data_IF_113219143752
#
_entry.id   IF_113219143752
#
_cell.length_a   1.000
_cell.length_b   1.000
_cell.length_c   1.000
_cell.angle_alpha   90.00
_cell.angle_beta   90.00
_cell.angle_gamma   90.00
#
_symmetry.space_group_name_H-M   'P 1'
#
loop_
_entity.id
_entity.type
_entity.pdbx_description
1 polymer ?
#
# COMPACT_ATOMS: atom_id res chain seq x y z
N UNK A 1 -33.60 12.00 10.28
CA UNK A 1 -34.83 12.98 10.04
C UNK A 1 -35.14 14.33 10.66
N UNK A 2 -35.63 15.37 9.86
CA UNK A 2 -35.34 16.19 9.68
C UNK A 2 -33.84 16.74 9.62
N UNK A 3 -33.85 17.32 8.00
CA UNK A 3 -34.73 18.43 7.07
C UNK A 3 -34.84 19.66 7.96
N UNK A 4 -34.39 20.64 7.13
CA UNK A 4 -34.86 21.99 7.00
C UNK A 4 -34.07 22.73 6.09
N UNK A 5 -34.84 23.40 5.20
CA UNK A 5 -34.41 23.94 3.77
C UNK A 5 -34.67 25.45 3.87
N UNK A 6 -34.28 26.43 2.96
CA UNK A 6 -34.22 27.15 2.47
C UNK A 6 -34.40 29.17 3.77
N UNK A 7 -33.42 29.52 2.82
CA UNK A 7 -34.27 30.71 2.63
C UNK A 7 -33.56 31.77 1.48
N UNK A 8 -33.92 31.54 0.23
CA UNK A 8 -32.85 32.72 -0.17
C UNK A 8 -33.35 33.91 -0.41
N UNK A 9 -32.79 35.23 -0.34
CA UNK A 9 -33.67 36.18 -0.24
C UNK A 9 -32.95 37.33 -1.46
N UNK A 10 -33.43 37.68 -2.60
CA UNK A 10 -33.00 38.78 -2.90
C UNK A 10 -33.54 40.05 -2.77
N UNK A 11 -32.81 41.19 -2.89
CA UNK A 11 -32.90 42.70 -2.84
C UNK A 11 -32.24 43.00 -3.88
N UNK A 12 -33.43 43.89 -5.02
CA UNK A 12 -33.10 44.83 -5.90
C UNK A 12 -34.17 45.90 -4.94
N UNK A 13 -32.97 47.16 -5.34
CA UNK A 13 -33.72 48.49 -5.24
C UNK A 13 -33.10 49.84 -5.25
N UNK A 14 -32.71 50.99 -5.88
CA UNK A 14 -31.69 52.17 -5.06
C UNK A 14 -31.22 52.87 -6.27
N UNK A 15 -31.97 53.23 -7.65
CA UNK A 15 -30.99 54.80 -7.62
C UNK A 15 -30.95 56.01 -7.05
N UNK A 16 -29.94 56.60 -7.20
CA UNK A 16 -30.13 58.28 -7.21
C UNK A 16 -28.84 58.41 -7.86
N UNK A 17 -29.06 59.70 -8.98
CA UNK A 17 -28.55 60.39 -9.78
C UNK A 17 -28.16 61.92 -8.93
N UNK A 18 -26.76 62.00 -9.45
CA UNK A 18 -26.72 63.79 -9.06
C UNK A 18 -25.62 64.07 -10.07
N UNK A 19 -25.72 65.09 -10.67
CA UNK A 19 -25.37 65.23 -12.13
C UNK A 19 -23.84 66.49 -11.21
N UNK A 20 -22.98 66.52 -12.33
CA UNK A 20 -21.88 67.56 -12.67
C UNK A 20 -20.50 67.23 -12.31
N UNK A 21 -20.11 67.16 -13.25
CA UNK A 21 -18.67 68.43 -13.62
C UNK A 21 -17.60 67.80 -14.76
N UNK A 22 -18.16 68.58 -15.47
CA UNK A 22 -16.79 68.11 -16.86
C UNK A 22 -15.81 69.11 -16.69
N UNK A 23 -14.32 67.93 -17.55
CA UNK A 23 -12.90 68.48 -17.41
C UNK A 23 -12.35 67.42 -18.06
N UNK A 24 -12.72 68.09 -19.34
CA UNK A 24 -11.95 67.57 -20.62
C UNK A 24 -10.26 67.56 -20.33
N UNK A 25 -10.16 66.50 -20.96
CA UNK A 25 -8.25 65.92 -21.14
C UNK A 25 -8.40 65.03 -22.49
N UNK A 26 -8.28 65.75 -23.84
CA UNK A 26 -7.98 64.98 -24.72
C UNK A 26 -6.64 63.68 -24.64
N UNK A 27 -6.73 63.05 -25.93
CA UNK A 27 -5.95 62.01 -26.13
C UNK A 27 -5.88 60.60 -25.37
N UNK A 28 -5.51 59.49 -26.17
CA UNK A 28 -5.31 58.81 -27.21
C UNK A 28 -6.04 58.10 -27.50
N UNK A 29 -6.03 57.75 -29.03
CA UNK A 29 -6.44 56.38 -29.74
C UNK A 29 -6.32 54.93 -28.86
N UNK A 30 -7.60 55.06 -28.94
CA UNK A 30 -7.50 52.93 -28.75
C UNK A 30 -8.66 52.59 -29.86
N UNK A 31 -7.89 52.35 -31.19
CA UNK A 31 -8.39 51.39 -32.08
C UNK A 31 -8.71 50.06 -31.62
N UNK A 32 -9.72 49.50 -32.15
CA UNK A 32 -10.46 47.97 -32.30
C UNK A 32 -8.95 46.77 -31.82
N UNK A 33 -9.63 46.21 -30.61
CA UNK A 33 -9.35 45.12 -30.23
C UNK A 33 -10.84 43.86 -30.41
N UNK A 34 -10.95 43.49 -31.06
CA UNK A 34 -12.02 42.08 -31.11
C UNK A 34 -10.96 40.93 -30.12
N UNK A 35 -12.07 40.38 -29.16
CA UNK A 35 -11.66 39.29 -28.02
C UNK A 35 -10.75 37.80 -29.15
N UNK A 36 -9.74 37.94 -29.06
CA UNK A 36 -9.35 37.11 -30.16
C UNK A 36 -8.53 36.27 -28.67
N UNK A 37 -9.21 35.43 -27.75
CA UNK A 37 -8.87 34.57 -26.43
C UNK A 37 -10.22 33.39 -26.51
N UNK A 38 -10.13 32.36 -27.51
CA UNK A 38 -10.52 31.16 -26.91
C UNK A 38 -9.42 30.21 -26.08
N UNK A 39 -9.06 30.19 -25.36
CA UNK A 39 -8.51 28.60 -24.92
C UNK A 39 -8.34 28.14 -25.71
N UNK A 40 -7.34 27.41 -25.72
CA UNK A 40 -7.04 26.00 -26.83
C UNK A 40 -7.58 25.38 -26.07
N UNK A 41 -8.75 24.32 -26.83
CA UNK A 41 -9.37 22.92 -26.60
C UNK A 41 -8.04 22.22 -26.16
N UNK A 42 -7.80 21.37 -25.42
CA UNK A 42 -7.14 20.75 -24.66
C UNK A 42 -8.11 19.83 -25.30
N UNK A 43 -7.07 18.84 -26.50
CA UNK A 43 -7.74 17.56 -27.08
C UNK A 43 -7.24 16.78 -26.09
N UNK A 44 -8.44 16.39 -25.15
CA UNK A 44 -8.59 15.62 -24.21
C UNK A 44 -8.28 13.53 -25.02
N UNK A 45 -8.89 13.73 -26.46
CA UNK A 45 -8.79 12.62 -27.27
C UNK A 45 -7.18 11.87 -27.24
N UNK A 46 -6.45 12.38 -26.93
CA UNK A 46 -5.10 11.63 -27.06
C UNK A 46 -4.44 11.04 -26.03
N UNK A 47 -4.96 11.53 -24.90
CA UNK A 47 -4.65 11.29 -23.45
C UNK A 47 -5.84 9.38 -23.46
N UNK A 48 -6.79 9.69 -23.57
CA UNK A 48 -8.40 8.37 -23.66
C UNK A 48 -7.88 7.25 -24.98
N UNK A 49 -6.79 7.77 -25.97
CA UNK A 49 -6.67 6.54 -26.73
C UNK A 49 -5.31 5.80 -26.47
N UNK A 50 -5.15 6.80 -25.60
CA UNK A 50 -3.53 5.92 -25.07
C UNK A 50 -4.03 5.13 -24.01
N UNK A 51 -4.62 5.68 -22.94
CA UNK A 51 -5.15 5.25 -21.85
C UNK A 51 -5.81 3.69 -21.92
N UNK A 52 -6.48 3.97 -23.24
CA UNK A 52 -7.40 2.58 -23.82
C UNK A 52 -6.66 2.01 -24.12
N UNK A 53 -5.24 1.87 -25.07
CA UNK A 53 -4.20 1.31 -25.15
C UNK A 53 -3.62 0.32 -24.26
N UNK A 54 -3.27 1.19 -23.15
CA UNK A 54 -2.25 0.87 -21.78
C UNK A 54 -3.49 -0.31 -21.33
N UNK A 55 -5.09 0.04 -20.70
CA UNK A 55 -5.94 -1.20 -20.44
C UNK A 55 -5.69 -2.05 -21.30
N UNK A 56 -6.03 -2.39 -22.78
CA UNK A 56 -6.27 -3.10 -24.06
C UNK A 56 -4.58 -4.31 -23.74
N UNK A 57 -3.14 -3.62 -23.24
CA UNK A 57 -1.97 -4.21 -23.14
C UNK A 57 -2.26 -4.84 -22.39
N UNK A 58 -2.85 -4.36 -20.66
CA UNK A 58 -2.66 -4.96 -19.65
C UNK A 58 -3.72 -6.20 -19.45
N UNK A 59 -4.83 -5.84 -19.84
CA UNK A 59 -6.38 -6.97 -20.20
C UNK A 59 -5.27 -8.02 -21.18
N UNK A 60 -4.85 -8.31 -22.09
CA UNK A 60 -4.45 -9.25 -23.28
C UNK A 60 -3.14 -9.42 -22.27
N UNK A 61 -2.29 -8.97 -21.47
CA UNK A 61 -1.19 -9.51 -21.03
C UNK A 61 -1.78 -10.45 -19.45
N UNK A 62 -2.23 -10.20 -18.70
CA UNK A 62 -3.69 -10.76 -17.63
C UNK A 62 -4.40 -12.29 -18.60
N UNK A 63 -4.92 -11.82 -19.56
CA UNK A 63 -5.74 -12.64 -20.11
C UNK A 63 -4.21 -13.86 -21.01
N UNK A 64 -3.21 -13.64 -20.97
CA UNK A 64 -1.96 -14.42 -21.44
C UNK A 64 -1.47 -15.46 -19.78
N UNK A 65 -1.63 -14.62 -19.07
CA UNK A 65 -1.08 -15.13 -17.83
C UNK A 65 -1.28 -16.82 -17.53
N UNK A 66 -0.40 -17.55 -16.50
CA UNK A 66 -1.18 -18.84 -15.97
C UNK A 66 -2.46 -18.35 -15.21
N UNK A 67 -3.39 -19.05 -15.41
CA UNK A 67 -4.56 -18.60 -14.40
C UNK A 67 -4.43 -18.98 -12.77
N UNK A 68 -3.09 -19.37 -12.27
CA UNK A 68 -3.05 -19.92 -11.04
C UNK A 68 -2.16 -17.90 -10.35
N UNK A 69 -1.81 -17.64 -11.33
CA UNK A 69 -1.12 -16.47 -10.92
C UNK A 69 -1.76 -14.97 -10.83
N UNK A 70 -2.88 -15.15 -12.45
CA UNK A 70 -4.01 -14.15 -12.18
C UNK A 70 -4.81 -14.20 -11.35
N UNK A 71 -5.78 -15.22 -10.95
CA UNK A 71 -6.25 -15.21 -9.53
C UNK A 71 -5.50 -15.23 -8.67
N UNK A 72 -4.80 -15.60 -8.30
CA UNK A 72 -3.73 -15.24 -6.86
C UNK A 72 -4.11 -13.78 -6.68
N UNK A 73 -2.93 -12.73 -8.07
CA UNK A 73 -2.90 -11.36 -8.08
C UNK A 73 -4.17 -10.59 -8.01
N UNK A 74 -5.37 -11.10 -8.94
CA UNK A 74 -6.42 -10.48 -8.51
C UNK A 74 -7.28 -10.74 -6.80
N UNK A 75 -6.80 -11.62 -6.44
CA UNK A 75 -7.11 -11.54 -4.93
C UNK A 75 -6.48 -11.01 -3.85
N UNK A 76 -5.13 -10.72 -4.27
CA UNK A 76 -4.51 -9.77 -3.91
C UNK A 76 -4.46 -8.31 -3.95
N UNK A 77 -5.18 -7.75 -4.84
CA UNK A 77 -5.72 -6.62 -5.45
C UNK A 77 -6.79 -6.04 -4.66
N UNK A 78 -7.84 -7.15 -4.59
CA UNK A 78 -9.04 -7.13 -4.07
C UNK A 78 -9.01 -7.12 -2.34
N UNK A 79 -7.96 -8.14 -1.89
CA UNK A 79 -8.01 -8.21 -0.23
C UNK A 79 -7.24 -7.09 0.39
N UNK A 80 -6.45 -6.86 -0.81
CA UNK A 80 -5.74 -5.30 0.14
C UNK A 80 -6.51 -4.16 -0.16
N UNK A 81 -6.95 -3.69 -1.12
CA UNK A 81 -7.91 -2.72 -0.97
C UNK A 81 -9.14 -3.00 -0.44
N UNK A 82 -9.67 -3.89 0.39
CA UNK A 82 -10.82 -4.17 1.03
C UNK A 82 -10.44 -4.25 2.91
N UNK A 83 -9.31 -4.68 2.92
CA UNK A 83 -8.18 -3.99 3.98
C UNK A 83 -8.05 -2.98 4.58
N UNK A 84 -7.65 -2.30 3.57
CA UNK A 84 -7.07 -0.67 3.79
C UNK A 84 -8.48 0.07 3.95
N UNK A 85 -9.55 -0.34 3.23
CA UNK A 85 -11.15 0.35 3.45
C UNK A 85 -11.61 -0.04 5.07
N UNK A 86 -11.92 -0.96 5.22
CA UNK A 86 -11.63 -2.00 6.32
C UNK A 86 -11.52 -1.32 7.80
N UNK A 87 -9.69 -0.92 7.35
CA UNK A 87 -9.10 -0.13 8.58
C UNK A 87 -9.55 1.17 9.23
N UNK A 88 -9.71 1.63 7.58
CA UNK A 88 -10.16 3.13 7.53
C UNK A 88 -11.43 2.97 8.42
N UNK A 89 -12.11 2.70 8.22
CA UNK A 89 -13.79 2.68 8.50
C UNK A 89 -13.58 2.29 10.01
N UNK A 90 -12.89 1.14 10.48
CA UNK A 90 -12.70 0.53 11.89
C UNK A 90 -11.88 1.94 12.71
N UNK A 91 -11.51 2.68 12.10
CA UNK A 91 -10.60 3.93 12.93
C UNK A 91 -11.62 5.36 13.26
N UNK A 92 -12.36 5.63 12.22
CA UNK A 92 -13.27 6.44 11.96
C UNK A 92 -14.70 6.31 12.76
N UNK A 93 -14.99 5.18 13.01
CA UNK A 93 -16.16 4.59 14.30
C UNK A 93 -15.68 4.91 15.72
N UNK A 94 -13.92 4.25 15.87
CA UNK A 94 -13.31 4.51 17.42
C UNK A 94 -13.55 5.67 17.92
N UNK A 95 -14.13 6.18 19.19
CA UNK A 95 -13.85 7.11 19.91
C UNK A 95 -12.45 7.03 20.58
N UNK A 96 -11.85 7.65 20.86
CA UNK A 96 -9.92 7.83 21.42
C UNK A 96 -10.39 6.98 23.29
N UNK A 97 -11.01 6.60 23.62
CA UNK A 97 -10.98 5.63 24.54
C UNK A 97 -11.42 3.66 23.86
N UNK A 98 -11.96 3.60 23.23
CA UNK A 98 -12.21 2.88 23.20
C UNK A 98 -11.29 1.63 21.66
N UNK A 99 -9.96 2.30 21.47
CA UNK A 99 -9.22 2.14 20.67
C UNK A 99 -8.48 0.50 20.61
N UNK A 100 -8.46 0.21 19.82
CA UNK A 100 -7.89 -1.47 19.96
C UNK A 100 -5.92 -1.80 19.61
N UNK A 101 -5.70 -2.42 20.67
CA UNK A 101 -4.33 -2.43 19.96
C UNK A 101 -3.89 -3.25 18.72
N UNK A 102 -2.86 -2.34 17.62
CA UNK A 102 -2.52 -2.95 16.54
C UNK A 102 -1.85 -4.20 17.00
N UNK A 103 -0.95 -4.23 17.72
CA UNK A 103 0.38 -5.31 18.04
C UNK A 103 -0.64 -6.48 18.22
N UNK A 104 -1.78 -6.29 19.19
CA UNK A 104 -2.93 -7.97 19.52
C UNK A 104 -3.11 -8.15 18.39
N UNK A 105 -3.89 -7.59 17.27
CA UNK A 105 -4.51 -7.72 16.31
C UNK A 105 -3.43 -8.86 15.16
N UNK A 106 -2.22 -8.18 15.08
CA UNK A 106 -1.19 -8.83 14.56
C UNK A 106 -1.16 -9.97 14.87
N UNK A 107 -0.79 -10.45 15.92
CA UNK A 107 -0.64 -11.92 16.74
C UNK A 107 -2.00 -12.93 16.57
N UNK A 108 -3.37 -12.17 16.79
CA UNK A 108 -4.48 -12.57 17.02
C UNK A 108 -4.34 -13.33 15.45
N UNK A 109 -4.39 -12.41 14.10
CA UNK A 109 -4.24 -13.44 12.53
C UNK A 109 -3.01 -14.00 12.37
N UNK A 110 -2.18 -13.81 12.95
CA UNK A 110 -1.19 -15.26 12.96
C UNK A 110 -1.46 -16.48 13.29
N UNK A 111 -1.75 -16.15 14.50
CA UNK A 111 -2.55 -17.69 15.42
C UNK A 111 -4.01 -18.10 13.73
N UNK A 112 -4.73 -17.36 13.97
CA UNK A 112 -6.00 -17.22 13.11
C UNK A 112 -5.23 -18.12 11.54
N UNK A 113 -4.21 -16.99 11.10
CA UNK A 113 -3.15 -17.98 9.84
C UNK A 113 -2.62 -18.97 10.16
N UNK A 114 -2.31 -19.85 11.05
CA UNK A 114 -1.52 -20.58 11.55
C UNK A 114 -2.41 -22.08 11.70
N UNK A 115 -3.70 -21.52 12.65
CA UNK A 115 -4.92 -22.40 12.57
C UNK A 115 -5.64 -23.08 11.08
N UNK A 116 -5.11 -21.96 10.34
CA UNK A 116 -6.09 -21.90 8.70
C UNK A 116 -5.14 -23.16 8.23
N UNK A 117 -3.84 -22.71 8.02
CA UNK A 117 -2.99 -23.41 7.16
C UNK A 117 -3.07 -24.89 7.99
N UNK A 118 -3.45 -25.48 9.19
CA UNK A 118 -3.62 -26.54 9.89
C UNK A 118 -4.50 -27.10 9.40
N UNK A 119 -5.71 -26.44 9.23
CA UNK A 119 -7.01 -26.96 8.42
C UNK A 119 -6.44 -26.90 7.01
N UNK A 120 -6.14 -26.60 6.21
CA UNK A 120 -5.70 -26.90 5.20
C UNK A 120 -5.57 -28.38 4.65
N UNK A 121 -4.22 -27.92 5.81
CA UNK A 121 -3.53 -29.41 5.20
C UNK A 121 -4.10 -30.70 5.54
N UNK A 122 -5.09 -30.74 6.62
CA UNK A 122 -5.72 -31.71 7.22
C UNK A 122 -6.75 -32.34 6.00
N UNK A 123 -7.36 -31.20 5.70
CA UNK A 123 -8.56 -31.30 4.48
C UNK A 123 -7.93 -31.42 3.04
N UNK A 124 -6.26 -31.17 3.26
CA UNK A 124 -6.28 -31.98 1.59
C UNK A 124 -4.88 -32.77 1.52
N UNK A 125 -4.48 -33.19 2.85
CA UNK A 125 -3.21 -33.72 2.81
C UNK A 125 -3.94 -35.17 3.05
N UNK A 126 -3.96 -36.14 2.47
CA UNK A 126 -4.77 -37.52 3.19
C UNK A 126 -3.61 -38.15 4.05
N UNK A 127 -2.46 -37.79 4.48
CA UNK A 127 -1.29 -38.46 5.07
C UNK A 127 -1.39 -37.69 6.65
N UNK A 128 -1.04 -39.27 7.50
CA UNK A 128 -1.51 -39.08 8.85
C UNK A 128 -0.27 -37.97 9.42
N UNK A 129 -1.36 -37.15 10.67
CA UNK A 129 -0.92 -36.43 11.13
C UNK A 129 0.86 -35.97 11.98
N UNK A 130 1.07 -37.48 12.51
CA UNK A 130 2.74 -37.58 12.56
C UNK A 130 3.77 -37.24 11.73
N UNK A 131 3.30 -37.45 10.66
CA UNK A 131 3.98 -37.31 9.12
C UNK A 131 4.39 -35.86 9.09
N UNK A 132 3.58 -35.12 9.53
CA UNK A 132 3.62 -33.38 9.41
C UNK A 132 3.90 -32.94 10.83
N UNK A 133 3.57 -33.56 12.16
CA UNK A 133 5.09 -33.26 12.92
C UNK A 133 5.88 -33.37 12.24
N UNK A 134 6.11 -34.52 12.35
CA UNK A 134 8.22 -34.87 11.99
C UNK A 134 8.99 -33.80 11.03
N UNK A 135 7.30 -33.32 10.01
CA UNK A 135 7.83 -32.39 8.93
C UNK A 135 8.11 -30.49 9.43
N UNK A 136 7.18 -30.41 10.45
CA UNK A 136 6.99 -29.10 10.93
C UNK A 136 7.95 -28.79 11.84
N UNK A 137 7.68 -30.12 13.30
CA UNK A 137 9.14 -29.85 14.45
C UNK A 137 10.09 -30.41 14.58
N UNK A 138 10.57 -31.45 13.77
CA UNK A 138 11.72 -32.13 13.66
C UNK A 138 12.21 -31.29 12.78
N UNK A 139 12.23 -30.85 11.93
CA UNK A 139 13.33 -30.08 10.94
C UNK A 139 13.72 -28.88 11.76
N UNK A 140 13.97 -28.54 12.69
CA UNK A 140 14.82 -27.63 13.61
C UNK A 140 15.56 -26.66 12.60
N UNK A 141 16.34 -27.31 11.64
CA UNK A 141 17.08 -26.59 10.93
C UNK A 141 16.41 -25.86 9.59
N UNK A 142 15.11 -26.29 9.57
CA UNK A 142 13.75 -25.35 8.39
C UNK A 142 13.35 -23.99 9.25
N UNK A 143 13.28 -24.64 10.36
CA UNK A 143 12.22 -23.84 11.35
C UNK A 143 13.42 -22.52 11.77
N UNK A 144 14.90 -22.49 11.79
CA UNK A 144 15.48 -21.87 12.07
C UNK A 144 15.85 -20.22 10.64
N UNK A 145 15.83 -21.62 9.67
CA UNK A 145 15.47 -20.18 8.40
C UNK A 145 14.86 -19.90 8.07
N UNK A 146 13.29 -20.61 8.56
CA UNK A 146 11.95 -19.24 8.39
C UNK A 146 11.76 -18.32 9.53
N UNK A 147 12.54 -18.72 10.82
CA UNK A 147 12.56 -17.66 11.81
C UNK A 147 13.54 -16.68 10.98
N UNK A 148 14.31 -16.58 10.26
CA UNK A 148 14.99 -15.01 9.74
C UNK A 148 14.05 -14.47 9.26
N UNK A 149 12.94 -14.65 8.28
CA UNK A 149 12.41 -13.75 7.76
C UNK A 149 10.99 -13.14 8.86
N UNK A 150 10.77 -14.29 9.75
CA UNK A 150 9.80 -13.56 10.82
C UNK A 150 10.88 -12.47 11.72
N UNK A 151 11.74 -12.97 12.00
CA UNK A 151 13.06 -11.69 12.73
C UNK A 151 12.20 -10.32 11.99
N UNK A 152 12.56 -10.90 11.00
CA UNK A 152 12.85 -9.44 9.79
C UNK A 152 11.46 -8.74 9.72
N UNK A 153 10.41 -9.37 9.71
CA UNK A 153 9.36 -8.88 9.08
C UNK A 153 8.84 -8.18 11.09
N UNK A 154 8.84 -8.73 11.97
CA UNK A 154 8.92 -8.19 13.30
C UNK A 154 9.73 -7.06 13.67
N UNK A 155 11.11 -7.25 13.29
CA UNK A 155 11.71 -6.04 12.83
C UNK A 155 11.41 -4.71 12.34
N UNK A 156 10.90 -5.07 11.12
CA UNK A 156 10.10 -4.05 10.25
C UNK A 156 8.77 -3.63 10.77
N UNK A 157 8.13 -4.14 11.30
CA UNK A 157 6.74 -3.22 11.87
C UNK A 157 7.17 -2.66 13.26
N UNK A 158 8.47 -2.85 13.93
CA UNK A 158 9.07 -1.76 15.01
C UNK A 158 9.34 -0.75 14.45
N UNK A 159 10.17 -0.83 13.50
CA UNK A 159 11.34 0.54 13.00
C UNK A 159 9.77 1.04 12.35
N UNK A 160 9.04 0.61 11.62
CA UNK A 160 7.90 1.49 10.86
C UNK A 160 7.09 2.62 12.15
N UNK A 161 6.82 2.09 13.59
CA UNK A 161 6.57 2.61 14.60
C UNK A 161 7.67 3.92 14.67
N UNK A 162 8.55 3.80 14.66
CA UNK A 162 10.01 4.64 15.11
C UNK A 162 9.83 5.58 13.78
N UNK A 163 9.89 4.65 12.42
CA UNK A 163 9.84 5.84 11.36
C UNK A 163 8.65 6.96 11.33
N UNK A 164 7.00 6.45 11.63
CA UNK A 164 5.90 7.45 11.57
C UNK A 164 5.77 8.74 12.88
N UNK A 165 6.53 7.72 13.67
CA UNK A 165 6.99 8.86 15.11
C UNK A 165 7.77 10.22 14.62
N UNK A 166 9.16 9.34 13.86
CA UNK A 166 10.15 10.66 13.93
C UNK A 166 10.24 11.42 12.17
N UNK A 167 9.24 10.76 11.66
CA UNK A 167 9.23 11.52 9.93
C UNK A 167 7.70 11.73 10.01
N UNK A 168 7.45 13.24 9.23
CA UNK A 168 5.95 13.42 8.76
C UNK A 168 5.77 12.52 7.65
N UNK A 169 4.46 12.46 7.42
CA UNK A 169 3.56 10.98 6.90
C UNK A 169 4.14 11.54 5.34
N UNK A 170 3.87 12.21 4.71
CA UNK A 170 4.63 12.44 3.39
C UNK A 170 5.93 11.42 2.80
N UNK A 171 7.02 12.22 4.05
CA UNK A 171 8.44 12.01 4.05
C UNK A 171 8.75 10.35 4.15
N UNK A 172 7.38 9.95 5.35
CA UNK A 172 7.42 8.38 5.41
C UNK A 172 7.18 7.66 4.04
N UNK A 173 5.56 7.95 4.19
CA UNK A 173 5.25 7.38 2.74
C UNK A 173 5.99 7.20 1.47
N UNK A 174 7.03 8.46 1.25
CA UNK A 174 7.53 8.49 -0.22
C UNK A 174 9.07 7.85 -0.10
N UNK A 175 9.69 7.71 1.06
CA UNK A 175 10.34 7.19 1.33
C UNK A 175 10.63 5.51 1.91
N UNK A 176 9.53 5.26 2.17
CA UNK A 176 9.35 3.61 2.61
C UNK A 176 8.68 3.07 0.86
N UNK A 177 8.48 3.65 -0.39
CA UNK A 177 8.42 3.14 -1.39
C UNK A 177 9.91 1.95 -2.53
N UNK A 178 10.88 2.94 -1.29
CA UNK A 178 12.17 2.62 -1.58
C UNK A 178 12.24 0.78 -1.48
N UNK A 179 11.26 0.14 -0.44
CA UNK A 179 11.40 -1.49 -0.58
C UNK A 179 11.04 -2.02 -1.72
N UNK A 180 10.57 -1.21 -2.79
CA UNK A 180 10.66 -1.88 -4.18
C UNK A 180 11.56 -2.22 -4.67
N UNK A 181 12.57 -1.12 -4.55
CA UNK A 181 13.76 -1.34 -5.30
C UNK A 181 14.47 -2.02 -4.68
N UNK A 182 15.00 -2.13 -3.20
CA UNK A 182 15.53 -3.10 -2.59
C UNK A 182 15.25 -4.29 -2.54
N UNK A 183 13.83 -4.65 -2.83
CA UNK A 183 13.36 -6.22 -2.75
C UNK A 183 13.69 -6.70 -4.76
N UNK A 184 14.07 -5.69 -5.23
CA UNK A 184 14.28 -6.10 -6.76
C UNK A 184 15.76 -6.58 -6.83
N UNK A 185 16.43 -5.51 -5.90
CA UNK A 185 18.10 -5.62 -5.36
C UNK A 185 18.16 -7.22 -5.15
N UNK A 186 17.57 -7.42 -3.96
CA UNK A 186 17.95 -8.77 -3.33
C UNK A 186 17.07 -9.69 -3.92
N UNK A 187 16.41 -9.67 -5.38
CA UNK A 187 15.58 -10.30 -5.95
C UNK A 187 16.69 -10.89 -6.76
N UNK A 188 17.84 -9.99 -7.55
CA UNK A 188 19.03 -10.31 -8.30
C UNK A 188 20.20 -10.97 -7.74
N UNK A 189 20.14 -10.71 -6.35
CA UNK A 189 21.06 -11.05 -5.83
C UNK A 189 21.01 -12.56 -5.34
N UNK A 190 19.31 -12.56 -4.66
CA UNK A 190 19.52 -14.40 -3.87
C UNK A 190 18.62 -15.08 -4.65
N UNK A 191 18.08 -15.01 -6.02
CA UNK A 191 17.40 -15.35 -6.87
C UNK A 191 17.88 -15.81 -7.99
N UNK A 192 19.33 -15.07 -8.38
CA UNK A 192 19.88 -14.94 -9.48
C UNK A 192 18.97 -14.97 -10.67
N UNK A 193 17.98 -13.86 -10.41
CA UNK A 193 17.44 -13.18 -11.94
C UNK A 193 17.93 -12.16 -12.49
N UNK A 194 17.82 -12.34 -13.60
CA UNK A 194 18.30 -11.01 -14.46
C UNK A 194 17.06 -10.32 -15.02
N UNK A 195 17.40 -8.72 -14.37
CA UNK A 195 16.64 -8.34 -14.68
C UNK A 195 17.10 -7.00 -15.87
N UNK A 196 16.56 -7.13 -17.17
CA UNK A 196 16.79 -6.12 -18.03
C UNK A 196 17.06 -4.57 -17.65
N UNK A 197 17.82 -3.92 -18.30
CA UNK A 197 17.54 -2.42 -18.34
C UNK A 197 16.31 -1.71 -18.23
N UNK A 198 15.21 -2.29 -19.34
CA UNK A 198 13.95 -1.46 -19.07
C UNK A 198 13.31 -2.29 -17.89
N UNK A 199 13.44 -3.11 -17.18
CA UNK A 199 12.73 -4.10 -15.89
C UNK A 199 13.12 -2.87 -14.86
N UNK A 200 14.70 -2.71 -14.91
CA UNK A 200 15.12 -1.52 -13.40
C UNK A 200 14.37 -0.30 -14.02
N UNK A 201 14.00 0.58 -15.48
CA UNK A 201 13.62 1.66 -15.33
C UNK A 201 12.17 1.28 -14.89
N UNK A 202 11.44 0.55 -15.46
CA UNK A 202 10.14 0.65 -14.83
C UNK A 202 9.47 0.36 -13.28
N UNK A 203 10.24 -0.23 -12.69
CA UNK A 203 10.85 0.28 -11.31
C UNK A 203 10.87 1.19 -10.17
N UNK A 204 11.43 1.68 -11.19
CA UNK A 204 11.89 3.36 -10.65
C UNK A 204 10.85 4.22 -10.77
N UNK A 205 9.90 3.86 -12.32
CA UNK A 205 8.59 4.81 -12.55
C UNK A 205 8.07 4.02 -11.53
N UNK A 206 7.44 2.77 -11.41
CA UNK A 206 6.70 2.71 -10.37
C UNK A 206 6.38 2.88 -9.33
N UNK A 207 7.53 3.00 -8.65
CA UNK A 207 8.20 3.94 -7.14
C UNK A 207 7.81 5.01 -6.99
N UNK A 208 8.53 5.95 -8.15
CA UNK A 208 7.72 7.62 -8.64
C UNK A 208 6.37 7.68 -8.65
N UNK A 209 5.43 6.94 -9.13
CA UNK A 209 4.33 6.57 -9.36
C UNK A 209 3.75 6.76 -7.90
N UNK A 210 3.92 5.52 -7.41
CA UNK A 210 3.44 5.56 -6.03
C UNK A 210 3.99 6.51 -5.13
N UNK A 211 4.68 7.02 -5.18
CA UNK A 211 5.44 8.42 -4.23
C UNK A 211 4.13 9.41 -4.38
N UNK A 212 4.05 9.80 -5.87
CA UNK A 212 3.32 10.86 -6.41
C UNK A 212 1.76 10.61 -5.53
N UNK A 213 1.20 9.53 -5.96
CA UNK A 213 -0.26 9.06 -5.46
C UNK A 213 -0.16 9.50 -3.99
N UNK A 214 1.27 8.70 -3.30
CA UNK A 214 0.76 8.97 -1.88
C UNK A 214 1.12 10.46 -1.24
N UNK A 215 1.53 10.66 -1.63
CA UNK A 215 1.82 12.82 -1.69
C UNK A 215 0.43 13.16 -2.01
N UNK A 216 -0.41 13.01 -2.91
CA UNK A 216 -2.10 13.86 -2.59
C UNK A 216 -2.13 13.39 -1.45
N UNK A 217 -2.38 12.53 -0.96
CA UNK A 217 -2.88 11.59 0.25
C UNK A 217 -2.86 12.58 1.55
N UNK A 218 -1.17 13.06 1.20
CA UNK A 218 -0.71 13.59 2.88
C UNK A 218 -1.39 15.14 2.96
N UNK A 219 -1.21 15.66 1.36
CA UNK A 219 -1.51 17.29 1.30
C UNK A 219 -3.13 17.64 1.45
N UNK A 220 -4.08 16.44 0.85
CA UNK A 220 -5.53 17.03 0.94
C UNK A 220 -5.62 17.30 2.40
N UNK A 221 -5.39 16.81 3.34
CA UNK A 221 -5.44 16.76 5.00
C UNK A 221 -5.23 18.38 5.02
N UNK A 222 -4.16 18.97 4.31
CA UNK A 222 -3.60 20.55 4.41
C UNK A 222 -4.14 21.82 3.74
N UNK A 223 -5.29 21.16 3.12
CA UNK A 223 -5.51 22.00 2.37
C UNK A 223 -7.43 22.38 2.90
N UNK A 224 -7.94 21.51 3.72
CA UNK A 224 -9.12 21.91 4.67
C UNK A 224 -8.34 22.85 5.72
N UNK A 225 -8.65 23.59 6.18
CA UNK A 225 -8.59 23.96 7.50
C UNK A 225 -9.17 23.64 8.84
N UNK A 226 -8.53 22.52 9.03
CA UNK A 226 -9.10 21.36 10.19
C UNK A 226 -8.13 22.02 11.06
N UNK A 227 -8.29 22.33 12.41
CA UNK A 227 -8.09 22.70 13.41
C UNK A 227 -6.83 21.75 14.12
N UNK A 228 -7.23 19.88 13.70
CA UNK A 228 -6.49 19.16 14.34
C UNK A 228 -5.34 19.08 13.57
N UNK A 229 -4.74 19.66 12.44
CA UNK A 229 -3.67 19.67 11.36
C UNK A 229 -2.92 21.27 11.68
N UNK A 230 -3.55 22.06 12.16
CA UNK A 230 -2.22 23.26 13.01
C UNK A 230 -1.70 22.97 14.12
N UNK A 231 -1.45 21.79 14.84
CA UNK A 231 0.13 21.58 15.81
C UNK A 231 0.94 21.60 15.14
N UNK A 232 1.52 22.07 14.04
CA UNK A 232 2.76 21.92 13.30
C UNK A 232 3.63 22.90 13.53
N UNK A 233 3.85 23.65 14.96
CA UNK A 233 4.82 24.90 15.51
C UNK A 233 5.77 24.38 14.56
N UNK A 234 6.23 24.76 13.48
CA UNK A 234 7.51 24.89 12.78
C UNK A 234 8.45 25.54 13.92
N UNK A 235 9.14 25.07 15.28
CA UNK A 235 10.21 25.34 15.70
C UNK A 235 11.58 24.89 15.08
N UNK A 236 12.36 26.15 14.30
CA UNK A 236 13.63 25.93 13.57
C UNK A 236 14.35 25.86 14.84
N UNK A 237 15.00 24.45 15.16
CA UNK A 237 15.95 24.22 16.28
C UNK A 237 16.58 22.74 16.19
N UNK A 238 17.82 22.81 16.18
CA UNK A 238 18.69 21.12 15.62
C UNK A 238 18.11 20.74 16.43
N UNK A 239 17.17 19.82 17.71
CA UNK A 239 16.40 18.68 17.94
C UNK A 239 15.48 18.20 16.90
N UNK A 240 15.26 19.33 15.34
CA UNK A 240 14.41 18.38 14.54
C UNK A 240 14.92 17.58 13.42
N UNK A 241 16.15 17.91 13.48
CA UNK A 241 17.11 17.54 12.35
C UNK A 241 17.41 15.94 13.39
N UNK A 242 17.76 15.69 14.37
CA UNK A 242 17.96 14.24 15.06
C UNK A 242 16.81 13.31 14.84
N UNK A 243 15.91 13.82 15.56
CA UNK A 243 14.87 12.89 14.87
C UNK A 243 14.26 12.86 13.80
N UNK A 244 14.54 13.69 12.90
CA UNK A 244 14.46 13.10 11.02
C UNK A 244 15.13 12.49 10.50
N UNK A 245 16.66 12.44 10.94
CA UNK A 245 17.99 11.49 10.87
C UNK A 245 17.47 9.65 11.58
N UNK A 246 16.61 10.16 12.43
CA UNK A 246 16.47 8.44 13.08
C UNK A 246 15.75 7.96 12.37
N UNK A 247 14.06 8.95 12.13
CA UNK A 247 13.53 8.68 11.39
C UNK A 247 13.84 7.79 9.63
N UNK A 248 14.74 8.85 9.21
CA UNK A 248 15.20 8.26 7.91
C UNK A 248 16.03 7.18 8.17
N UNK A 249 16.54 6.98 9.12
CA UNK A 249 17.80 5.72 9.37
C UNK A 249 17.11 4.41 9.37
N UNK A 250 15.60 5.00 9.87
CA UNK A 250 14.40 3.53 10.62
C UNK A 250 14.11 3.01 9.17
N UNK A 251 13.56 3.85 8.50
CA UNK A 251 12.81 3.58 7.51
C UNK A 251 13.88 3.04 6.41
N UNK A 252 15.22 3.60 6.45
CA UNK A 252 15.81 2.24 5.17
C UNK A 252 16.42 1.46 5.84
N UNK A 253 16.52 1.10 7.34
CA UNK A 253 16.93 -0.01 7.83
C UNK A 253 15.18 -1.10 7.46
N UNK A 254 14.06 -0.47 7.63
CA UNK A 254 12.82 -1.16 8.03
C UNK A 254 13.18 -1.09 5.89
N UNK A 255 13.02 -0.95 5.06
CA UNK A 255 13.10 -1.41 3.38
C UNK A 255 13.78 -2.33 2.99
N UNK A 256 15.70 -2.30 3.73
CA UNK A 256 16.58 -3.12 3.15
C UNK A 256 15.81 -4.73 4.08
N UNK A 257 15.41 -4.29 5.28
CA UNK A 257 14.87 -5.95 6.39
C UNK A 257 13.53 -6.36 5.33
N UNK A 258 12.56 -5.37 5.15
CA UNK A 258 11.31 -6.22 3.70
C UNK A 258 11.48 -6.68 3.03
N UNK A 259 12.58 -6.15 2.08
CA UNK A 259 12.99 -6.60 0.79
C UNK A 259 13.89 -7.83 0.82
N UNK A 260 15.07 -7.72 1.86
CA UNK A 260 15.70 -9.29 1.70
C UNK A 260 14.56 -10.27 2.45
N UNK A 261 14.13 -10.22 3.45
CA UNK A 261 12.38 -11.24 4.20
C UNK A 261 11.87 -11.40 3.20
N UNK A 262 11.48 -10.53 2.20
CA UNK A 262 10.12 -11.46 0.96
C UNK A 262 10.93 -11.82 -0.09
N UNK A 263 12.30 -11.87 -0.50
CA UNK A 263 13.27 -12.23 -1.29
C UNK A 263 14.02 -13.27 -0.84
N UNK A 264 13.91 -13.53 0.60
CA UNK A 264 14.14 -15.03 1.36
C UNK A 264 13.48 -15.81 1.33
N UNK A 265 12.27 -15.37 2.14
CA UNK A 265 11.09 -16.15 2.12
C UNK A 265 10.88 -16.73 1.01
N UNK A 266 10.77 -15.54 -0.48
CA UNK A 266 10.54 -16.63 -1.56
C UNK A 266 11.42 -17.52 -2.12
N UNK A 267 12.52 -17.42 -1.74
CA UNK A 267 13.44 -18.43 -2.10
C UNK A 267 13.41 -19.77 -1.69
N UNK A 268 13.25 -20.19 -0.45
CA UNK A 268 12.52 -20.72 0.67
C UNK A 268 11.38 -21.72 0.38
N UNK A 269 10.71 -21.14 -0.20
CA UNK A 269 9.56 -21.28 -0.82
C UNK A 269 9.81 -22.19 -1.93
N UNK A 270 10.40 -21.52 -2.79
CA UNK A 270 10.87 -22.09 -4.23
C UNK A 270 11.56 -23.25 -4.09
N UNK A 271 12.78 -23.29 -3.59
CA UNK A 271 13.44 -24.36 -3.57
C UNK A 271 13.71 -25.72 -2.96
N UNK A 272 12.15 -25.50 -2.22
CA UNK A 272 11.52 -26.71 -1.54
C UNK A 272 10.85 -27.79 -1.90
N UNK A 273 10.46 -28.86 -1.74
CA UNK A 273 9.48 -29.60 -2.56
C UNK A 273 8.15 -29.73 -1.80
N UNK A 274 8.69 -28.76 -0.03
CA UNK A 274 7.57 -29.12 1.04
C UNK A 274 5.94 -28.11 0.35
N UNK A 275 5.26 -28.25 0.86
CA UNK A 275 3.80 -27.74 0.84
C UNK A 275 4.04 -26.44 1.32
N UNK A 276 3.36 -25.24 0.44
CA UNK A 276 3.16 -24.07 0.88
C UNK A 276 2.86 -24.00 2.42
N UNK A 277 1.93 -24.48 2.88
CA UNK A 277 0.94 -24.93 4.14
C UNK A 277 1.79 -25.31 5.15
N UNK A 278 2.32 -25.88 4.76
CA UNK A 278 4.12 -26.31 5.82
C UNK A 278 4.81 -24.78 6.16
N UNK A 279 5.17 -24.65 5.26
CA UNK A 279 6.36 -23.32 5.45
C UNK A 279 5.71 -22.35 6.05
N UNK A 280 4.34 -22.27 5.75
CA UNK A 280 3.45 -20.88 6.38
C UNK A 280 3.33 -21.64 7.93
N UNK A 281 3.16 -22.69 8.59
CA UNK A 281 2.85 -23.25 9.58
C UNK A 281 4.39 -22.95 10.64
N UNK A 282 5.68 -23.43 9.46
CA UNK A 282 6.78 -23.01 10.22
C UNK A 282 7.08 -22.13 10.17
N UNK A 283 6.50 -20.61 9.15
CA UNK A 283 7.00 -19.02 9.70
C UNK A 283 5.76 -18.74 10.56
N UNK A 284 4.98 -19.25 10.53
CA UNK A 284 3.52 -18.57 11.82
C UNK A 284 4.17 -18.80 13.17
N UNK A 285 5.15 -20.07 13.65
CA UNK A 285 5.23 -20.35 14.95
C UNK A 285 6.17 -19.52 15.01
N UNK A 286 7.44 -19.12 14.83
CA UNK A 286 8.51 -18.28 15.13
C UNK A 286 8.15 -16.75 15.30
N UNK A 287 6.53 -16.33 14.19
CA UNK A 287 6.23 -15.00 14.08
C UNK A 287 5.04 -14.67 15.19
N UNK A 288 4.65 -15.65 16.00
CA UNK A 288 3.87 -15.73 17.13
C UNK A 288 4.62 -15.37 18.06
N UNK A 289 5.85 -16.16 18.21
CA UNK A 289 6.51 -16.05 19.70
C UNK A 289 7.06 -14.29 19.69
N UNK A 290 7.85 -13.99 18.76
CA UNK A 290 8.15 -12.96 18.46
C UNK A 290 7.17 -11.87 18.62
N UNK A 291 6.00 -11.81 18.10
CA UNK A 291 4.84 -11.06 17.96
C UNK A 291 4.13 -10.91 19.27
N UNK A 292 4.08 -11.89 20.41
CA UNK A 292 3.70 -11.68 21.86
C UNK A 292 4.58 -11.28 22.30
N UNK A 293 5.95 -11.47 22.37
CA UNK A 293 6.92 -10.41 23.04
C UNK A 293 7.60 -9.33 22.40
N UNK A 294 6.68 -8.60 21.19
CA UNK A 294 6.59 -7.45 21.09
C UNK A 294 5.62 -6.99 21.56
N UNK A 295 4.31 -7.93 21.54
CA UNK A 295 2.75 -7.29 22.36
C UNK A 295 3.38 -6.84 24.25
N UNK A 296 4.05 -7.61 24.74
CA UNK A 296 4.42 -7.48 25.91
C UNK A 296 5.07 -6.15 26.33
N UNK A 297 6.43 -5.71 25.31
CA UNK A 297 7.47 -4.41 25.23
C UNK A 297 6.44 -3.57 24.99
N UNK A 298 5.72 -3.37 24.08
CA UNK A 298 5.05 -2.21 23.49
C UNK A 298 3.83 -1.89 24.66
N UNK A 299 2.85 -3.25 24.02
CA UNK A 299 1.40 -2.60 25.30
C UNK A 299 1.70 -2.88 25.85
N UNK A 300 1.97 -3.64 27.14
CA UNK A 300 1.92 -4.57 27.82
C UNK A 300 1.64 -4.25 29.56
N UNK A 301 1.59 -2.44 29.83
CA UNK A 301 1.01 -2.03 30.47
C UNK A 301 -0.99 -1.33 30.04
N UNK A 302 -0.85 -1.08 28.69
CA UNK A 302 -2.24 -1.18 28.94
C UNK A 302 -3.35 -2.40 28.69
N UNK A 303 -1.94 -3.55 28.32
CA UNK A 303 -3.04 -5.17 28.35
C UNK A 303 -3.19 -5.32 29.92
N UNK A 304 -2.39 -4.89 30.67
CA UNK A 304 -2.75 -5.38 32.08
C UNK A 304 -3.84 -4.42 33.00
N UNK A 305 -4.22 -3.11 32.03
CA UNK A 305 -4.87 -1.98 33.06
C UNK A 305 -6.12 -2.54 32.25
N UNK A 306 -6.37 -2.99 30.76
CA UNK A 306 -7.69 -3.16 30.72
C UNK A 306 -7.66 -4.42 29.16
N UNK A 307 -6.60 -5.22 29.45
CA UNK A 307 -7.03 -6.78 29.27
C UNK A 307 -6.56 -6.47 27.46
N UNK A 308 -6.01 -8.13 27.22
CA UNK A 308 -5.34 -8.46 25.97
C UNK A 308 -6.62 -8.30 24.65
N UNK A 309 -7.74 -8.15 24.49
CA UNK A 309 -8.43 -8.07 23.76
C UNK A 309 -9.59 -6.31 23.98
N UNK A 310 -8.85 -5.25 24.36
CA UNK A 310 -9.44 -4.20 24.41
C UNK A 310 -9.97 -3.59 23.30
N UNK A 311 -11.32 -2.64 23.16
CA UNK A 311 -11.09 -1.99 21.99
C UNK A 311 -12.00 -2.84 20.62
N UNK A 312 -11.85 -4.56 20.97
CA UNK A 312 -12.23 -5.54 20.20
C UNK A 312 -13.84 -5.24 19.87
N UNK A 313 -13.96 -5.23 18.20
CA UNK A 313 -15.60 -5.13 18.20
C UNK A 313 -15.58 -5.89 16.93
N UNK A 314 -16.60 -6.33 16.75
CA UNK A 314 -17.31 -6.80 15.52
C UNK A 314 -16.38 -6.36 13.96
N UNK A 315 -15.99 -5.38 14.39
CA UNK A 315 -15.41 -4.52 13.24
C UNK A 315 -13.82 -5.20 12.81
N UNK A 316 -13.60 -5.24 14.50
CA UNK A 316 -11.74 -5.42 14.65
C UNK A 316 -11.66 -6.92 14.30
N UNK A 317 -12.68 -7.65 14.53
CA UNK A 317 -12.74 -9.53 14.10
C UNK A 317 -12.31 -9.38 13.24
N UNK A 318 -13.22 -8.64 11.96
CA UNK A 318 -13.51 -9.05 10.44
C UNK A 318 -12.18 -8.20 10.33
N UNK A 319 -11.16 -7.05 11.01
CA UNK A 319 -10.01 -6.83 10.28
C UNK A 319 -8.98 -7.60 10.82
N UNK A 320 -9.32 -8.36 11.74
CA UNK A 320 -7.97 -9.39 11.91
C UNK A 320 -8.41 -10.71 11.03
N UNK A 321 -9.47 -11.15 10.48
CA UNK A 321 -9.71 -12.29 9.57
C UNK A 321 -9.12 -11.84 7.89
N UNK A 322 -9.22 -10.80 7.93
CA UNK A 322 -9.03 -10.02 6.70
C UNK A 322 -7.35 -10.09 6.51
N UNK A 323 -6.80 -9.57 7.51
CA UNK A 323 -5.40 -9.65 8.05
C UNK A 323 -4.68 -11.31 7.64
N UNK A 324 -5.35 -12.22 8.23
CA UNK A 324 -4.62 -13.50 8.54
C UNK A 324 -5.10 -13.86 6.91
N UNK A 325 -6.08 -13.89 6.18
CA UNK A 325 -6.41 -14.16 5.02
C UNK A 325 -5.29 -13.53 4.21
N UNK A 326 -5.14 -11.70 4.19
CA UNK A 326 -4.14 -11.26 3.11
C UNK A 326 -3.16 -12.00 3.25
N UNK A 327 -2.63 -12.25 4.00
CA UNK A 327 -1.32 -12.86 4.67
C UNK A 327 -1.42 -14.74 3.70
N UNK A 328 -2.53 -15.28 3.91
CA UNK A 328 -2.27 -16.74 3.19
C UNK A 328 -2.45 -16.63 2.10
N UNK A 329 -2.98 -15.14 1.30
CA UNK A 329 -2.91 -15.04 -0.19
C UNK A 329 -1.31 -14.17 -0.57
N UNK A 330 -0.57 -13.35 0.11
CA UNK A 330 0.41 -13.04 -0.33
C UNK A 330 1.36 -14.23 -0.32
N UNK A 331 1.64 -15.35 0.64
CA UNK A 331 2.14 -16.74 0.27
C UNK A 331 1.09 -17.44 -0.95
N UNK A 332 0.98 -17.48 -1.50
CA UNK A 332 0.35 -18.25 -2.47
C UNK A 332 0.82 -16.87 -3.56
N UNK A 333 0.36 -15.72 -3.90
CA UNK A 333 1.45 -14.94 -4.59
C UNK A 333 2.34 -14.82 -4.76
N UNK A 334 3.20 -15.25 -3.57
CA UNK A 334 5.01 -15.62 -3.93
C UNK A 334 5.10 -16.88 -4.67
N UNK A 335 4.50 -17.67 -4.41
CA UNK A 335 4.58 -19.37 -4.78
C UNK A 335 4.36 -19.19 -5.81
N UNK A 336 3.61 -18.03 -6.86
CA UNK A 336 2.75 -18.91 -8.37
C UNK A 336 3.23 -17.34 -9.19
N UNK A 337 3.37 -16.35 -8.45
CA UNK A 337 4.00 -14.66 -8.80
C UNK A 337 5.80 -14.81 -8.32
N UNK A 338 5.77 -13.61 -7.89
CA UNK A 338 7.22 -13.46 -7.48
C UNK A 338 7.57 -12.22 -6.36
N UNK A 339 8.10 -11.55 -5.51
CA UNK A 339 8.11 -10.57 -4.71
C UNK A 339 7.73 -9.34 -5.27
N UNK A 340 8.65 -9.43 -6.19
CA UNK A 340 8.66 -8.40 -7.21
C UNK A 340 7.30 -7.63 -8.38
N UNK A 341 6.42 -8.87 -8.20
CA UNK A 341 5.01 -8.36 -9.26
C UNK A 341 4.08 -8.35 -7.87
N UNK A 342 4.26 -8.93 -6.72
CA UNK A 342 3.70 -8.51 -5.30
C UNK A 342 3.45 -6.87 -5.25
N UNK A 343 4.62 -6.69 -5.41
CA UNK A 343 4.79 -4.86 -5.39
C UNK A 343 4.36 -4.32 -6.39
N UNK A 344 4.10 -4.73 -7.63
CA UNK A 344 3.06 -4.46 -8.87
C UNK A 344 1.52 -4.27 -8.31
N UNK A 345 1.03 -5.30 -7.70
CA UNK A 345 0.07 -5.82 -7.53
C UNK A 345 -0.38 -4.81 -5.96
N UNK A 346 0.34 -4.29 -5.26
CA UNK A 346 0.04 -3.79 -3.99
C UNK A 346 0.01 -2.14 -4.63
N UNK A 347 0.64 -1.75 -5.99
CA UNK A 347 0.19 -0.53 -6.06
C UNK A 347 -0.37 0.18 -6.85
N UNK A 348 -1.67 -1.38 -7.73
CA UNK A 348 -2.62 -1.20 -8.67
C UNK A 348 -3.82 -1.07 -7.44
N UNK A 349 -3.49 -1.81 -6.24
CA UNK A 349 -3.71 -1.92 -4.95
C UNK A 349 -4.76 -0.08 -4.13
N UNK A 350 -3.44 0.53 -4.40
CA UNK A 350 -3.64 1.30 -3.59
C UNK A 350 -4.20 2.41 -4.59
N UNK A 351 -4.03 2.48 -6.35
CA UNK A 351 -5.30 2.95 -6.81
C UNK A 351 -6.26 3.04 -6.88
N UNK A 352 -6.55 1.51 -7.06
CA UNK A 352 -8.24 1.30 -6.77
C UNK A 352 -8.52 1.57 -5.65
N UNK A 353 -8.56 1.37 -4.26
CA UNK A 353 -8.50 1.34 -2.75
C UNK A 353 -9.28 3.05 -2.99
N UNK A 354 -8.33 3.91 -3.89
CA UNK A 354 -8.19 5.52 -3.58
C UNK A 354 -9.71 5.85 -4.55
N UNK A 355 -9.29 5.14 -5.78
CA UNK A 355 -10.88 5.54 -6.58
C UNK A 355 -12.18 5.21 -6.15
N UNK A 356 -12.01 3.77 -5.38
CA UNK A 356 -13.27 3.06 -4.52
C UNK A 356 -13.75 4.35 -3.40
N UNK A 357 -12.66 5.03 -2.80
CA UNK A 357 -12.80 6.23 -1.96
C UNK A 357 -13.11 7.43 -1.89
N UNK A 358 -13.17 7.84 -3.32
CA UNK A 358 -13.49 8.93 -4.32
C UNK A 358 -15.06 8.84 -4.69
N UNK A 359 -15.44 7.52 -5.41
CA UNK A 359 -16.37 6.70 -5.35
C UNK A 359 -17.71 7.18 -4.49
N UNK A 360 -17.61 6.45 -3.40
CA UNK A 360 -18.29 5.93 -1.99
C UNK A 360 -18.49 7.21 -0.92
N UNK A 361 -17.41 7.58 -1.00
CA UNK A 361 -17.13 7.92 0.28
C UNK A 361 -17.30 9.69 -0.20
N UNK A 362 -16.91 10.11 -1.20
CA UNK A 362 -16.69 11.49 -2.27
C UNK A 362 -15.59 12.62 -0.94
N UNK A 363 -14.98 11.80 -0.07
CA UNK A 363 -13.87 12.93 0.56
C UNK A 363 -13.09 13.18 -0.44
N UNK A 364 -12.32 12.03 -1.35
CA UNK A 364 -11.12 12.62 -2.35
C UNK A 364 -10.97 13.63 -3.56
N UNK A 365 -11.21 14.66 -3.43
CA UNK A 365 -10.91 15.56 -4.42
C UNK A 365 -9.48 14.82 -5.16
N UNK A 366 -9.73 14.43 -6.53
CA UNK A 366 -8.62 13.68 -7.49
C UNK A 366 -7.90 15.10 -8.16
N UNK A 367 -6.82 15.28 -7.67
CA UNK A 367 -5.36 15.83 -7.77
C UNK A 367 -4.60 15.79 -9.23
N UNK A 368 -4.16 16.50 -10.11
CA UNK A 368 -3.55 16.51 -10.84
C UNK A 368 -1.87 14.98 -10.77
N UNK A 369 -1.77 15.45 -9.34
CA UNK A 369 -0.48 14.81 -8.99
C UNK A 369 -1.34 13.29 -8.73
N UNK A 370 -2.17 12.88 -8.53
CA UNK A 370 -2.47 12.05 -8.57
C UNK A 370 -2.84 11.07 -9.71
N UNK A 371 -3.60 12.11 -10.88
CA UNK A 371 -3.77 11.37 -11.61
C UNK A 371 -2.53 10.81 -13.07
N UNK A 372 -1.51 11.61 -12.07
CA UNK A 372 0.20 11.41 -13.19
C UNK A 372 0.59 10.25 -12.75
N UNK A 373 0.17 10.28 -11.36
CA UNK A 373 0.97 9.02 -10.78
C UNK A 373 0.45 7.70 -10.97
N UNK A 374 -0.84 7.81 -11.24
CA UNK A 374 -2.28 6.77 -11.74
C UNK A 374 -1.19 6.34 -12.85
N UNK A 375 -1.32 7.06 -13.53
CA UNK A 375 -0.43 7.12 -15.08
C UNK A 375 1.29 6.17 -15.23
N UNK A 376 1.92 6.79 -14.32
CA UNK A 376 3.21 6.09 -14.07
C UNK A 376 3.22 5.08 -13.69
N UNK A 377 2.18 4.99 -12.54
CA UNK A 377 2.21 3.18 -11.98
C UNK A 377 1.57 2.24 -13.65
N UNK A 378 0.51 3.04 -14.19
CA UNK A 378 0.10 1.74 -15.37
C UNK A 378 1.16 1.46 -16.35
N UNK A 379 1.45 2.84 -16.80
CA UNK A 379 2.83 2.97 -17.85
C UNK A 379 4.04 1.68 -17.20
N UNK A 380 4.34 1.88 -16.22
CA UNK A 380 5.34 0.72 -15.47
C UNK A 380 4.84 -0.47 -15.55
N UNK A 381 3.77 -0.93 -15.13
CA UNK A 381 2.49 -2.09 -15.09
C UNK A 381 3.23 -2.95 -16.57
N UNK A 382 2.93 -2.12 -17.54
CA UNK A 382 2.82 -2.19 -18.64
C UNK A 382 4.33 -2.52 -19.28
N UNK A 383 5.50 -1.53 -18.92
CA UNK A 383 6.45 -1.99 -19.44
C UNK A 383 6.98 -3.32 -18.63
N UNK A 384 6.65 -3.34 -17.39
CA UNK A 384 7.43 -4.76 -17.01
C UNK A 384 6.97 -5.99 -17.68
N UNK A 385 5.63 -5.78 -17.66
CA UNK A 385 5.01 -7.14 -18.57
C UNK A 385 5.26 -7.64 -19.79
N UNK A 386 5.22 -6.71 -20.93
CA UNK A 386 5.34 -6.68 -22.24
C UNK A 386 6.65 -7.75 -22.76
N UNK A 387 7.50 -7.94 -21.91
CA UNK A 387 8.75 -8.63 -21.91
C UNK A 387 9.17 -9.85 -21.08
N UNK A 388 8.07 -10.53 -20.08
CA UNK A 388 8.08 -11.31 -19.41
C UNK A 388 8.32 -12.80 -19.90
N UNK A 389 7.50 -12.49 -21.51
CA UNK A 389 6.93 -13.43 -22.71
C UNK A 389 8.16 -13.79 -23.04
N UNK A 390 9.70 -13.76 -23.01
CA UNK A 390 10.75 -14.33 -23.67
C UNK A 390 11.60 -14.55 -23.43
N UNK A 391 11.26 -15.62 -21.94
CA UNK A 391 12.24 -16.81 -20.80
C UNK A 391 11.77 -17.49 -21.71
N UNK A 392 12.39 -18.79 -22.49
CA UNK A 392 12.14 -20.81 -22.49
C UNK A 392 12.66 -20.53 -21.06
N UNK A 393 12.13 -21.31 -20.31
CA UNK A 393 12.49 -22.08 -19.14
C UNK A 393 13.34 -22.87 -19.94
N UNK A 394 14.89 -23.26 -19.26
CA UNK A 394 15.69 -23.90 -19.43
C UNK A 394 15.31 -25.51 -18.94
N UNK A 395 14.44 -26.07 -19.19
CA UNK A 395 14.18 -27.69 -18.53
C UNK A 395 13.34 -28.18 -19.44
N UNK A 396 14.28 -27.94 -20.94
CA UNK A 396 14.07 -29.25 -21.74
C UNK A 396 15.57 -29.45 -22.56
N UNK A 397 16.35 -29.36 -21.97
CA UNK A 397 17.59 -29.83 -22.72
C UNK A 397 18.42 -30.91 -21.31
N UNK A 398 17.58 -31.88 -21.11
CA UNK A 398 18.26 -33.79 -20.59
C UNK A 398 17.48 -34.40 -21.04
N UNK A 399 17.27 -34.95 -21.90
CA UNK A 399 17.14 -36.09 -22.51
C UNK A 399 17.74 -36.95 -23.68
#
# INVERSE_FOLDING_TARGET
MWIDSDYIHVARYGSVSHTGLIRNYSSTKLEDIKPKNRLPDVDIRLPITYIRNIVYNLARNMLEMDKRKLVSLLCLVFQTSGLILTMRYSRTIQTESNTYLSSTVVVVSEIIKLISCIIIIILTDRRPWYTMESEVLNESNELLKLAVPAGLYTLQNNLQFVAVSNLDAATFQVTYQLKILTTALFSVVFLSRRLTRRKWISLIILTLGISLVQLTKSKSCIADNDPACNNGDVSIGEHSDRSAFIGLLAVLIMCLSSGFAGVYFEKILKSSKQSLWTRNIQLAVPSIILGMIGVIYVDGSSIIEKGFFQGYTTITWFVVLQQAYLGLVISVVIKYADNIVKGFAAAISIIFSSLVTVIFLQDLILTSWFLIGTFLVLTSTVMYSVHSSSYPTRSQISV
#
